data_IF_853572286598
#
_entry.id   IF_853572286598
#
_cell.length_a   1.000
_cell.length_b   1.000
_cell.length_c   1.000
_cell.angle_alpha   90.00
_cell.angle_beta   90.00
_cell.angle_gamma   90.00
#
_symmetry.space_group_name_H-M   'P 1'
#
loop_
_entity.id
_entity.type
_entity.pdbx_description
1 polymer ?
#
# COMPACT_ATOMS: atom_id res chain seq x y z
N UNK A 1 -7.20 -84.00 14.84
CA UNK A 1 -8.07 -83.50 15.35
C UNK A 1 -8.46 -82.52 15.18
N UNK A 2 -9.32 -81.98 14.59
CA UNK A 2 -10.03 -80.51 14.00
C UNK A 2 -10.91 -79.85 15.17
N UNK A 3 -10.29 -78.68 15.83
CA UNK A 3 -11.61 -78.03 15.94
C UNK A 3 -11.63 -76.72 15.87
N UNK A 4 -12.77 -76.06 15.53
CA UNK A 4 -12.97 -74.81 14.28
C UNK A 4 -14.32 -74.56 15.11
N UNK A 5 -15.11 -72.90 15.13
CA UNK A 5 -16.11 -72.16 15.57
C UNK A 5 -15.70 -71.36 16.75
N UNK A 6 -16.32 -70.24 17.10
CA UNK A 6 -17.24 -69.21 16.30
C UNK A 6 -17.78 -68.23 17.40
N UNK A 7 -17.60 -67.07 16.88
CA UNK A 7 -17.84 -65.76 17.10
C UNK A 7 -19.27 -65.59 18.16
N UNK A 8 -19.18 -64.50 19.41
CA UNK A 8 -20.23 -63.34 19.24
C UNK A 8 -19.95 -62.36 20.59
N UNK A 9 -20.39 -61.11 19.52
CA UNK A 9 -20.15 -59.70 20.26
C UNK A 9 -20.87 -59.73 21.60
N UNK A 10 -20.44 -58.93 21.91
CA UNK A 10 -21.59 -57.43 22.67
C UNK A 10 -20.59 -56.06 23.44
N UNK A 11 -20.69 -54.70 23.15
CA UNK A 11 -20.14 -53.84 23.35
C UNK A 11 -20.84 -53.50 24.51
N UNK A 12 -20.34 -52.86 25.71
CA UNK A 12 -20.69 -51.60 26.46
C UNK A 12 -19.31 -51.10 26.69
N UNK A 13 -19.05 -49.68 26.61
CA UNK A 13 -18.30 -49.14 27.74
C UNK A 13 -18.63 -47.86 28.24
N UNK A 14 -18.37 -47.56 29.46
CA UNK A 14 -18.31 -46.16 29.80
C UNK A 14 -18.20 -46.36 31.67
N UNK A 15 -17.94 -45.11 32.12
CA UNK A 15 -16.67 -44.63 32.09
C UNK A 15 -15.66 -44.51 33.32
N UNK A 16 -14.44 -44.06 33.44
CA UNK A 16 -13.84 -42.70 34.84
C UNK A 16 -12.00 -42.37 34.56
N UNK A 17 -12.16 -41.62 33.68
CA UNK A 17 -11.58 -40.57 34.16
C UNK A 17 -9.35 -40.20 34.27
N UNK A 18 -9.43 -39.66 33.50
CA UNK A 18 -8.04 -39.32 33.37
C UNK A 18 -7.04 -39.92 32.70
N UNK A 19 -6.32 -39.28 31.91
CA UNK A 19 -4.93 -39.47 30.81
C UNK A 19 -5.36 -40.76 30.04
N UNK A 20 -5.31 -39.53 28.39
CA UNK A 20 -5.51 -40.28 27.23
C UNK A 20 -3.90 -40.97 26.98
N UNK A 21 -3.69 -42.19 27.32
CA UNK A 21 -2.70 -43.04 26.88
C UNK A 21 -2.67 -43.29 25.59
N UNK A 22 -1.88 -42.96 24.96
CA UNK A 22 -1.42 -43.69 23.16
C UNK A 22 -2.15 -43.16 22.07
N UNK A 23 -1.93 -42.13 21.53
CA UNK A 23 -2.56 -41.78 19.75
C UNK A 23 -1.55 -40.80 19.33
N UNK A 24 -1.05 -42.08 18.41
CA UNK A 24 -0.08 -40.94 17.52
C UNK A 24 -0.20 -40.05 16.85
N UNK A 25 -0.77 -39.17 17.13
CA UNK A 25 -1.11 -37.67 16.80
C UNK A 25 -0.16 -37.03 16.17
N UNK A 26 -0.28 -35.62 14.87
CA UNK A 26 0.56 -34.90 14.16
C UNK A 26 0.34 -33.55 15.33
N UNK A 27 1.28 -32.55 15.32
CA UNK A 27 1.05 -31.33 16.06
C UNK A 27 0.10 -30.85 15.88
N UNK A 28 -0.84 -29.87 16.74
CA UNK A 28 -1.54 -28.69 16.32
C UNK A 28 -1.14 -28.14 15.00
N UNK A 29 -3.08 -28.26 14.00
CA UNK A 29 -2.95 -27.95 12.71
C UNK A 29 -2.05 -29.02 11.51
N UNK A 30 -1.41 -29.71 12.08
CA UNK A 30 -1.21 -30.70 11.07
C UNK A 30 -2.01 -31.94 10.98
N UNK A 31 -1.79 -32.14 9.51
CA UNK A 31 -2.51 -33.92 8.94
C UNK A 31 -1.90 -34.51 8.53
N UNK A 32 -0.93 -34.46 8.53
CA UNK A 32 0.50 -36.04 7.90
C UNK A 32 1.93 -35.30 8.61
N UNK A 33 1.78 -36.10 9.31
CA UNK A 33 3.44 -35.74 9.96
C UNK A 33 4.66 -37.24 9.82
N UNK A 34 5.47 -36.60 9.88
CA UNK A 34 6.85 -37.41 9.96
C UNK A 34 7.15 -37.39 11.40
N UNK A 35 8.07 -38.84 11.99
CA UNK A 35 8.89 -38.17 12.85
C UNK A 35 10.41 -37.52 12.73
N UNK A 36 10.92 -36.92 11.34
CA UNK A 36 11.97 -36.29 11.16
C UNK A 36 11.91 -35.34 10.59
N UNK A 37 10.62 -35.25 9.59
CA UNK A 37 10.82 -33.55 8.86
C UNK A 37 9.49 -33.12 9.53
N UNK A 38 9.12 -33.65 10.61
CA UNK A 38 7.56 -32.70 11.42
C UNK A 38 6.82 -33.13 10.40
N UNK A 39 5.73 -32.14 10.28
CA UNK A 39 4.47 -32.13 9.48
C UNK A 39 4.72 -32.04 8.33
N UNK A 40 4.15 -32.64 7.19
CA UNK A 40 4.35 -32.73 5.88
C UNK A 40 2.88 -32.37 5.56
N UNK A 41 1.56 -32.23 5.65
CA UNK A 41 0.48 -31.02 5.11
C UNK A 41 -0.07 -30.51 6.76
N UNK A 42 -0.16 -29.50 6.05
CA UNK A 42 -1.01 -28.67 7.02
C UNK A 42 -3.09 -28.59 6.74
N UNK A 43 -3.91 -29.04 7.59
CA UNK A 43 -5.32 -28.77 8.11
C UNK A 43 -5.53 -26.92 7.26
N UNK A 44 -6.64 -27.12 6.47
CA UNK A 44 -7.43 -26.43 6.10
C UNK A 44 -6.86 -25.35 7.41
N UNK A 45 -7.02 -24.00 6.51
CA UNK A 45 -6.79 -22.68 7.74
C UNK A 45 -5.52 -22.49 8.16
N UNK A 46 -4.62 -23.41 8.31
CA UNK A 46 -3.35 -23.23 8.68
C UNK A 46 -2.15 -22.85 7.33
N UNK A 47 -1.07 -22.16 8.27
CA UNK A 47 0.15 -21.76 7.20
C UNK A 47 1.22 -23.19 7.70
N UNK A 48 1.51 -23.68 6.34
CA UNK A 48 3.04 -24.30 6.12
C UNK A 48 4.25 -23.59 6.69
N UNK A 49 5.02 -23.58 7.50
CA UNK A 49 6.38 -23.31 8.31
C UNK A 49 7.58 -24.31 7.95
N UNK A 50 8.65 -23.91 7.61
CA UNK A 50 9.40 -24.40 7.78
C UNK A 50 10.75 -23.90 8.55
N UNK A 51 10.98 -24.53 9.42
CA UNK A 51 11.90 -24.09 10.45
C UNK A 51 13.41 -24.54 10.11
N UNK A 52 14.69 -23.98 10.44
CA UNK A 52 15.74 -24.75 10.13
C UNK A 52 16.23 -24.66 11.35
N UNK A 53 16.88 -25.84 12.06
CA UNK A 53 17.85 -26.21 13.50
C UNK A 53 18.85 -26.47 12.53
N UNK A 54 19.89 -26.03 12.47
CA UNK A 54 21.68 -26.83 12.04
C UNK A 54 21.13 -26.71 10.75
N UNK A 55 21.16 -28.13 10.22
CA UNK A 55 21.07 -28.99 8.90
C UNK A 55 19.64 -29.43 8.85
N UNK A 56 18.79 -29.93 9.99
CA UNK A 56 17.81 -30.05 10.53
C UNK A 56 16.26 -29.30 9.16
N UNK A 57 15.80 -29.61 8.67
CA UNK A 57 14.18 -28.76 7.93
C UNK A 57 13.10 -29.58 8.49
N UNK A 58 12.46 -29.35 9.63
CA UNK A 58 11.06 -29.57 10.25
C UNK A 58 9.78 -28.38 10.20
N UNK A 59 8.45 -28.96 9.65
CA UNK A 59 7.79 -28.31 8.83
C UNK A 59 6.76 -28.53 10.18
N UNK A 60 6.44 -27.59 9.83
CA UNK A 60 5.46 -26.99 11.28
C UNK A 60 4.05 -25.96 10.67
N UNK A 61 3.03 -26.01 10.97
CA UNK A 61 1.26 -25.51 11.05
C UNK A 61 1.20 -24.89 12.15
N UNK A 62 1.19 -23.15 11.29
CA UNK A 62 0.95 -21.98 12.12
C UNK A 62 -0.68 -21.19 11.54
N UNK A 63 -1.24 -21.15 13.05
CA UNK A 63 -2.37 -19.75 12.37
C UNK A 63 -2.30 -18.86 11.53
N UNK A 64 -0.82 -18.27 12.12
CA UNK A 64 -0.51 -16.99 11.18
C UNK A 64 0.90 -16.75 11.29
N UNK A 65 1.59 -16.02 10.29
CA UNK A 65 3.42 -16.53 9.99
C UNK A 65 4.01 -15.78 10.84
N UNK A 66 4.83 -16.44 11.10
CA UNK A 66 6.12 -15.76 12.11
C UNK A 66 6.57 -14.51 11.85
N UNK A 67 7.61 -14.05 12.45
CA UNK A 67 8.13 -12.51 12.24
C UNK A 67 8.69 -12.41 11.25
N UNK A 68 8.58 -11.53 9.66
CA UNK A 68 9.37 -11.73 9.11
C UNK A 68 9.29 -12.99 7.73
N UNK A 69 7.98 -13.29 7.71
CA UNK A 69 7.23 -13.87 6.90
C UNK A 69 5.81 -13.51 6.47
N UNK A 70 5.53 -13.39 5.46
CA UNK A 70 4.00 -13.33 4.77
C UNK A 70 3.41 -14.87 4.53
N UNK A 71 2.15 -14.80 4.51
CA UNK A 71 1.08 -15.70 4.51
C UNK A 71 0.33 -15.97 2.96
N UNK A 72 0.80 -16.75 2.41
CA UNK A 72 0.58 -16.71 1.31
C UNK A 72 -0.61 -18.30 0.80
N UNK A 73 -1.65 -17.67 0.54
CA UNK A 73 -2.74 -19.12 0.11
C UNK A 73 -3.18 -19.58 -1.36
N UNK A 74 -2.52 -20.42 -1.29
CA UNK A 74 -2.52 -21.41 -2.62
C UNK A 74 -3.89 -22.63 -3.21
N UNK A 75 -4.46 -23.02 -3.41
CA UNK A 75 -5.47 -23.72 -3.26
C UNK A 75 -5.01 -25.04 -2.74
N UNK A 76 -3.63 -25.43 -2.74
CA UNK A 76 -3.20 -26.64 -2.43
C UNK A 76 -2.57 -26.74 -0.59
N UNK A 77 -1.70 -25.89 -0.67
CA UNK A 77 -1.40 -25.33 0.25
C UNK A 77 -1.06 -23.65 0.88
N UNK A 78 -1.38 -23.54 1.71
CA UNK A 78 -1.33 -22.19 2.52
C UNK A 78 0.03 -22.22 3.30
N UNK A 79 0.88 -21.23 2.90
CA UNK A 79 2.62 -21.00 2.75
C UNK A 79 3.22 -19.67 3.53
N UNK A 80 3.99 -19.98 4.66
CA UNK A 80 4.36 -18.74 4.94
C UNK A 80 5.95 -18.78 4.30
N UNK A 81 6.30 -17.49 3.76
CA UNK A 81 7.52 -16.94 2.84
C UNK A 81 7.64 -16.36 3.70
N UNK A 82 9.09 -15.95 3.38
CA UNK A 82 10.45 -15.03 3.86
C UNK A 82 10.12 -13.89 3.44
N UNK A 83 9.97 -12.72 3.90
CA UNK A 83 10.54 -11.80 3.41
C UNK A 83 11.32 -11.39 2.41
N UNK A 84 11.62 -10.15 1.95
CA UNK A 84 13.15 -9.86 1.37
C UNK A 84 13.88 -9.21 2.32
N UNK A 85 15.12 -9.02 1.85
CA UNK A 85 16.41 -9.14 2.82
C UNK A 85 16.68 -7.66 3.43
N UNK A 86 15.85 -6.55 3.30
CA UNK A 86 15.64 -5.14 3.15
C UNK A 86 14.64 -4.71 4.10
N UNK A 87 13.62 -6.03 4.20
CA UNK A 87 12.52 -5.72 4.76
C UNK A 87 12.23 -6.33 6.29
N UNK A 88 11.95 -6.08 6.93
CA UNK A 88 12.09 -6.50 8.33
C UNK A 88 10.41 -7.03 8.50
N UNK A 89 9.39 -6.53 8.01
CA UNK A 89 7.66 -6.91 7.65
C UNK A 89 7.38 -6.81 6.40
N UNK A 90 6.54 -7.88 5.99
CA UNK A 90 6.01 -7.43 4.56
C UNK A 90 4.37 -7.89 4.84
N UNK A 91 3.40 -7.52 3.78
CA UNK A 91 2.43 -8.60 3.62
C UNK A 91 2.39 -9.06 2.29
N UNK A 92 3.06 -8.72 1.12
CA UNK A 92 3.43 -9.50 -0.10
C UNK A 92 4.77 -9.80 -0.35
N UNK A 93 5.12 -10.34 -1.50
CA UNK A 93 6.32 -10.28 -2.00
C UNK A 93 6.95 -9.09 -2.44
N UNK A 94 5.76 -8.09 -3.02
CA UNK A 94 6.16 -6.70 -3.51
C UNK A 94 6.14 -5.76 -2.34
N UNK A 95 4.91 -5.98 -1.43
CA UNK A 95 4.48 -4.95 -0.28
C UNK A 95 5.03 -5.16 1.05
N UNK A 96 6.17 -4.78 1.32
CA UNK A 96 6.94 -4.20 2.70
C UNK A 96 6.01 -2.97 3.70
N UNK A 97 5.78 -3.52 4.86
CA UNK A 97 4.97 -2.77 5.64
C UNK A 97 6.29 -2.49 6.63
N UNK A 98 7.19 -2.96 6.89
CA UNK A 98 8.35 -2.52 7.87
C UNK A 98 10.28 -2.56 7.20
N UNK A 99 10.77 -1.50 7.27
CA UNK A 99 11.97 -1.57 6.53
C UNK A 99 13.03 -1.95 7.71
N UNK A 100 14.14 -2.67 7.63
CA UNK A 100 15.09 -2.86 8.41
C UNK A 100 15.96 -1.43 8.46
N UNK A 101 16.71 -1.32 10.14
CA UNK A 101 17.41 -0.48 10.07
C UNK A 101 18.10 0.17 8.79
N UNK A 102 18.36 1.48 8.71
CA UNK A 102 19.33 1.76 7.84
C UNK A 102 18.34 2.35 5.79
N UNK A 103 17.32 1.62 5.91
CA UNK A 103 16.09 1.70 5.28
C UNK A 103 15.06 2.30 5.24
N UNK A 104 14.24 3.49 4.26
CA UNK A 104 12.84 3.62 4.09
C UNK A 104 12.04 3.18 3.38
N UNK A 105 11.05 2.93 3.80
CA UNK A 105 10.02 2.63 3.15
C UNK A 105 8.81 3.48 2.53
N UNK A 106 9.13 3.24 0.93
CA UNK A 106 8.29 3.91 -0.53
C UNK A 106 8.00 3.19 -1.07
N UNK A 107 6.22 4.02 -0.76
CA UNK A 107 5.39 2.78 -2.31
C UNK A 107 5.74 1.15 -1.75
N UNK A 108 5.17 0.79 -0.78
CA UNK A 108 5.67 -0.89 0.13
C UNK A 108 7.13 -1.20 -0.47
N UNK A 109 8.25 -0.51 -0.78
CA UNK A 109 9.58 -0.99 -0.70
C UNK A 109 10.34 -0.62 -0.29
N UNK A 110 11.58 -1.07 0.56
CA UNK A 110 12.73 -0.60 1.32
C UNK A 110 13.51 -0.05 0.31
N UNK A 111 14.16 1.13 0.22
CA UNK A 111 15.19 2.12 -0.36
C UNK A 111 16.32 2.63 0.59
N UNK A 112 17.38 2.47 0.28
CA UNK A 112 18.39 3.09 0.84
C UNK A 112 18.66 4.30 1.35
N UNK A 113 17.89 4.87 0.32
CA UNK A 113 17.59 6.41 0.21
C UNK A 113 16.47 6.47 -0.23
N UNK A 114 15.84 8.10 -0.15
CA UNK A 114 14.49 8.03 -0.75
C UNK A 114 14.74 8.76 -2.18
N UNK A 115 14.09 8.37 -3.52
CA UNK A 115 14.15 8.90 -4.46
C UNK A 115 13.07 9.69 -4.91
N UNK A 116 13.69 10.57 -5.98
CA UNK A 116 12.62 11.78 -6.71
C UNK A 116 12.49 12.99 -5.77
N UNK A 117 13.58 13.59 -5.25
CA UNK A 117 13.85 14.06 -4.11
C UNK A 117 12.97 14.32 -2.94
N UNK A 118 12.54 13.23 -2.32
CA UNK A 118 11.73 13.07 -1.29
C UNK A 118 12.70 13.07 -0.22
N UNK A 119 12.05 13.51 1.07
CA UNK A 119 12.67 13.30 1.59
C UNK A 119 12.95 12.58 3.24
N UNK A 120 13.90 12.27 3.82
CA UNK A 120 13.60 11.05 4.15
C UNK A 120 13.15 11.19 6.42
N UNK A 121 12.19 10.90 6.32
CA UNK A 121 12.05 10.96 8.03
C UNK A 121 12.13 9.93 8.79
N UNK A 122 13.31 10.05 9.53
CA UNK A 122 14.16 9.12 10.02
C UNK A 122 13.52 8.44 11.50
N UNK A 123 12.10 9.04 11.73
CA UNK A 123 11.52 8.95 12.90
C UNK A 123 10.43 8.26 12.94
N UNK A 124 9.59 7.76 11.32
CA UNK A 124 8.95 7.08 10.78
C UNK A 124 9.54 5.91 10.06
N UNK A 125 10.71 6.00 9.50
CA UNK A 125 11.92 5.20 8.73
C UNK A 125 10.81 5.35 7.41
N UNK A 126 10.39 6.24 7.10
CA UNK A 126 9.24 6.52 5.77
C UNK A 126 9.85 7.95 4.56
N UNK A 127 9.54 7.47 3.12
CA UNK A 127 10.33 8.82 2.67
C UNK A 127 8.78 9.89 2.55
N UNK A 128 8.79 10.67 3.44
CA UNK A 128 7.91 11.89 2.78
C UNK A 128 8.23 12.43 1.71
N UNK A 129 6.47 12.33 1.35
CA UNK A 129 5.68 12.91 0.16
C UNK A 129 5.65 14.44 0.34
N UNK A 130 5.97 15.13 -0.25
CA UNK A 130 5.42 16.87 -0.36
C UNK A 130 4.67 16.66 -1.33
N UNK A 131 4.08 18.16 -0.86
CA UNK A 131 2.77 18.20 -2.20
C UNK A 131 3.49 19.04 -3.37
N UNK A 132 3.11 18.34 -4.03
CA UNK A 132 3.98 18.96 -5.72
C UNK A 132 2.38 19.62 -6.66
N UNK A 133 2.93 20.77 -6.91
CA UNK A 133 2.07 21.32 -7.24
C UNK A 133 2.38 21.47 -9.40
N UNK A 134 1.55 21.50 -10.12
CA UNK A 134 1.96 21.46 -11.66
C UNK A 134 2.10 23.16 -11.68
N UNK A 135 1.91 23.80 -12.99
CA UNK A 135 2.31 25.06 -13.47
C UNK A 135 0.58 25.52 -13.72
N UNK A 136 0.67 27.12 -13.59
CA UNK A 136 0.14 27.94 -13.69
C UNK A 136 -1.29 27.61 -14.89
N UNK A 137 -2.41 27.86 -14.87
CA UNK A 137 -3.06 28.22 -15.83
C UNK A 137 -2.44 29.72 -16.43
N UNK A 138 -2.64 30.10 -17.65
CA UNK A 138 -3.15 31.35 -17.85
C UNK A 138 -3.96 32.18 -17.15
N UNK A 139 -3.56 33.58 -16.83
CA UNK A 139 -4.60 34.02 -16.76
C UNK A 139 -5.80 34.37 -17.24
N UNK A 140 -7.37 34.02 -15.96
CA UNK A 140 -8.46 34.29 -16.19
C UNK A 140 -9.26 35.54 -16.88
N UNK A 141 -10.35 35.84 -17.67
CA UNK A 141 -10.74 36.94 -18.11
C UNK A 141 -10.69 37.90 -16.71
N UNK A 142 -10.63 39.27 -16.64
CA UNK A 142 -11.03 40.32 -16.15
C UNK A 142 -12.39 40.13 -15.29
N UNK A 143 -12.21 39.92 -14.05
CA UNK A 143 -14.17 39.82 -13.63
C UNK A 143 -14.38 41.44 -12.90
N UNK A 144 -15.09 42.12 -13.12
CA UNK A 144 -15.41 43.13 -12.58
C UNK A 144 -16.56 42.96 -11.35
N UNK A 145 -15.41 43.94 -10.34
CA UNK A 145 -16.31 44.01 -8.77
C UNK A 145 -17.73 44.48 -9.12
N UNK A 146 -18.62 44.31 -8.35
CA UNK A 146 -19.85 44.60 -8.43
C UNK A 146 -20.16 45.61 -7.56
N UNK A 147 -20.60 46.70 -7.85
CA UNK A 147 -20.72 48.10 -7.13
C UNK A 147 -19.61 49.23 -7.47
N UNK A 148 -19.20 49.21 -9.00
CA UNK A 148 -18.22 50.45 -9.17
C UNK A 148 -18.70 50.43 -10.58
N UNK A 149 -19.63 51.66 -10.78
CA UNK A 149 -19.83 52.58 -12.37
C UNK A 149 -18.96 53.05 -12.82
N UNK A 150 -17.86 53.08 -12.21
CA UNK A 150 -16.96 54.67 -12.92
C UNK A 150 -15.43 53.59 -12.44
N UNK A 151 -15.09 52.57 -11.72
CA UNK A 151 -13.64 52.39 -12.51
C UNK A 151 -12.93 50.83 -13.34
N UNK A 152 -12.50 51.17 -13.83
CA UNK A 152 -11.83 50.53 -14.71
C UNK A 152 -10.95 49.26 -14.43
N UNK A 153 -11.39 48.50 -13.04
CA UNK A 153 -10.58 47.93 -11.71
C UNK A 153 -11.91 46.19 -12.20
N UNK A 154 -10.63 45.26 -12.21
CA UNK A 154 -11.43 43.75 -12.17
C UNK A 154 -10.33 43.24 -11.12
N UNK A 155 -10.53 41.43 -11.75
CA UNK A 155 -9.86 41.23 -10.66
C UNK A 155 -9.57 39.66 -11.85
N UNK A 156 -8.58 39.21 -12.05
CA UNK A 156 -8.34 37.62 -12.88
C UNK A 156 -7.57 36.93 -11.66
N UNK A 157 -7.87 35.62 -12.16
CA UNK A 157 -7.81 34.42 -11.15
C UNK A 157 -6.82 33.19 -11.84
N UNK A 158 -5.76 33.06 -11.29
CA UNK A 158 -5.50 31.82 -12.38
C UNK A 158 -5.05 30.99 -11.02
N UNK A 159 -5.33 29.24 -11.87
CA UNK A 159 -5.30 28.43 -11.03
C UNK A 159 -3.80 26.85 -11.27
N UNK A 160 -3.54 26.38 -10.59
CA UNK A 160 -2.97 25.29 -10.76
C UNK A 160 -3.30 24.06 -10.06
N UNK A 161 -3.01 22.68 -10.56
CA UNK A 161 -3.49 21.51 -9.59
C UNK A 161 -2.36 21.20 -9.01
N UNK A 162 -3.12 20.34 -7.75
CA UNK A 162 -1.99 19.11 -6.94
C UNK A 162 -2.06 18.23 -8.04
N UNK A 163 -0.31 17.45 -8.36
CA UNK A 163 0.18 16.80 -9.31
C UNK A 163 0.52 15.45 -7.93
N UNK A 164 1.24 15.70 -6.93
CA UNK A 164 1.23 15.49 -5.95
C UNK A 164 0.68 15.58 -4.20
N UNK A 165 -0.33 14.70 -3.81
CA UNK A 165 -0.61 15.04 -2.45
C UNK A 165 0.01 14.91 -1.24
N UNK A 166 0.41 15.52 -0.44
CA UNK A 166 1.28 15.66 1.11
C UNK A 166 1.15 14.31 1.74
N UNK A 167 2.45 13.69 1.96
CA UNK A 167 1.85 12.62 3.22
C UNK A 167 1.52 13.25 4.21
N UNK A 168 1.15 12.62 5.52
CA UNK A 168 0.17 12.87 6.60
C UNK A 168 1.62 13.62 7.43
N UNK A 169 3.20 13.40 7.31
CA UNK A 169 4.37 14.17 7.61
C UNK A 169 4.91 15.22 6.52
N UNK A 170 4.43 15.07 5.63
CA UNK A 170 4.90 16.15 4.13
C UNK A 170 4.24 17.96 4.44
N UNK A 171 4.54 18.81 3.94
CA UNK A 171 4.74 20.16 4.12
C UNK A 171 3.27 19.82 3.10
N UNK A 172 2.13 21.27 3.84
CA UNK A 172 1.15 21.61 2.95
C UNK A 172 1.37 21.81 1.79
N UNK A 173 0.18 21.82 0.82
CA UNK A 173 0.44 22.11 -0.54
C UNK A 173 0.45 23.96 -0.33
N UNK A 174 1.04 24.90 -1.36
CA UNK A 174 1.24 25.85 -1.86
C UNK A 174 -0.10 26.37 -2.50
N UNK A 175 0.00 27.64 -2.22
CA UNK A 175 -1.49 28.05 -2.57
C UNK A 175 -1.97 27.36 -3.89
N UNK A 176 -3.40 26.95 -4.53
CA UNK A 176 -3.52 26.89 -5.77
C UNK A 176 -4.00 27.53 -6.68
N UNK A 177 -4.53 28.76 -5.84
CA UNK A 177 -5.40 29.75 -6.70
C UNK A 177 -4.72 31.11 -5.95
N UNK A 178 -4.57 32.17 -7.57
CA UNK A 178 -3.87 33.25 -7.13
C UNK A 178 -4.91 34.29 -8.00
N UNK A 179 -4.42 35.54 -7.14
CA UNK A 179 -5.92 36.59 -7.93
C UNK A 179 -5.02 37.66 -7.65
N UNK A 180 -5.01 38.35 -8.69
CA UNK A 180 -4.16 39.68 -9.44
C UNK A 180 -5.45 41.07 -9.54
N UNK A 181 -5.38 42.28 -9.27
CA UNK A 181 -6.12 43.49 -10.08
C UNK A 181 -5.72 43.51 -11.84
N UNK A 182 -6.86 43.06 -12.25
CA UNK A 182 -6.72 44.04 -13.92
C UNK A 182 -7.42 44.98 -13.99
N UNK A 183 -6.90 45.91 -15.56
CA UNK A 183 -8.05 46.98 -16.02
C UNK A 183 -8.52 46.68 -16.82
N UNK A 184 -10.23 46.67 -16.72
CA UNK A 184 -11.09 46.53 -17.65
C UNK A 184 -11.51 47.87 -18.53
N UNK A 185 -10.99 47.51 -19.75
CA UNK A 185 -10.92 48.35 -21.08
C UNK A 185 -12.12 48.18 -21.41
N UNK A 186 -13.26 48.46 -21.20
CA UNK A 186 -14.90 48.96 -22.49
C UNK A 186 -14.53 49.66 -23.21
N UNK A 187 -14.60 49.09 -24.58
CA UNK A 187 -14.48 49.92 -25.88
C UNK A 187 -15.97 49.96 -25.77
N UNK A 188 -16.39 51.47 -25.61
CA UNK A 188 -17.49 52.33 -25.83
C UNK A 188 -18.23 51.68 -27.14
N UNK A 189 -18.87 50.76 -27.43
CA UNK A 189 -19.73 50.37 -28.72
C UNK A 189 -20.45 49.55 -28.63
N UNK A 190 -21.65 49.90 -28.32
CA UNK A 190 -23.09 49.36 -27.80
C UNK A 190 -23.13 48.61 -26.79
N UNK A 191 -24.30 48.75 -25.67
CA UNK A 191 -24.49 48.59 -24.26
C UNK A 191 -24.73 46.81 -24.95
N UNK A 192 -23.68 46.02 -24.97
CA UNK A 192 -24.14 44.03 -24.35
C UNK A 192 -23.26 43.80 -24.37
N UNK A 193 -22.09 43.60 -24.31
CA UNK A 193 -20.81 42.65 -24.87
C UNK A 193 -19.53 43.40 -24.30
N UNK A 194 -19.13 42.80 -22.69
CA UNK A 194 -17.54 43.35 -22.01
C UNK A 194 -16.41 42.20 -22.53
N UNK A 195 -15.96 41.79 -23.45
CA UNK A 195 -14.57 41.06 -23.21
C UNK A 195 -13.07 41.62 -22.82
N UNK A 196 -12.29 41.45 -22.42
CA UNK A 196 -11.16 41.46 -22.03
C UNK A 196 -10.47 41.42 -23.61
N UNK A 197 -9.40 42.23 -23.84
CA UNK A 197 -8.49 41.44 -24.67
C UNK A 197 -7.72 40.17 -24.41
N UNK A 198 -7.76 39.34 -25.09
CA UNK A 198 -6.15 38.30 -25.01
C UNK A 198 -5.35 38.76 -25.63
N UNK A 199 -4.30 38.88 -24.33
CA UNK A 199 -2.85 39.42 -24.64
C UNK A 199 -2.54 37.40 -25.48
N UNK A 200 -2.22 37.79 -26.68
CA UNK A 200 -2.02 37.26 -27.67
C UNK A 200 -0.47 37.18 -27.42
N UNK A 201 0.51 36.24 -26.84
CA UNK A 201 2.00 36.22 -27.14
C UNK A 201 2.40 35.30 -27.60
N UNK A 202 2.81 35.00 -28.77
CA UNK A 202 3.97 34.22 -29.46
C UNK A 202 3.37 32.92 -30.37
N UNK A 203 2.87 33.29 -31.32
CA UNK A 203 3.55 32.19 -32.14
C UNK A 203 4.83 31.89 -32.31
N UNK A 204 5.37 31.17 -31.92
CA UNK A 204 6.84 30.14 -32.35
C UNK A 204 7.11 30.07 -33.66
N UNK A 205 7.85 30.40 -34.46
CA UNK A 205 8.50 30.29 -35.37
C UNK A 205 8.58 28.73 -35.59
N UNK A 206 7.60 27.86 -36.54
CA UNK A 206 8.06 26.54 -36.90
C UNK A 206 8.92 26.86 -38.45
N UNK A 207 10.39 26.42 -38.44
CA UNK A 207 10.80 26.73 -39.53
C UNK A 207 10.54 25.62 -40.60
N UNK A 208 10.54 26.17 -42.08
CA UNK A 208 10.37 25.80 -43.18
C UNK A 208 11.76 25.88 -43.77
N UNK A 209 13.12 24.95 -43.51
CA UNK A 209 14.00 25.01 -44.88
C UNK A 209 15.13 23.75 -44.03
#
# INVERSE_FOLDING_TARGET
MLCRMNFNSLFTSKPMTGSDPAGSGCQVGCATCSPLNGCLSCKPRFFFHLELDGIQQRGTCMSSCPRGHYGMRSPHISTCIKCKVDCASCFSENFCTRCHPGHFLFRGKCESSCPNGLTANAALRECTVHCEVGEWTSWGQCVRKHNTTVHRRGEETRTRQILHFPSASGDPCPHISEIRKCEITCKLLNIKSCIAPFHFWGFGNISEK
#
